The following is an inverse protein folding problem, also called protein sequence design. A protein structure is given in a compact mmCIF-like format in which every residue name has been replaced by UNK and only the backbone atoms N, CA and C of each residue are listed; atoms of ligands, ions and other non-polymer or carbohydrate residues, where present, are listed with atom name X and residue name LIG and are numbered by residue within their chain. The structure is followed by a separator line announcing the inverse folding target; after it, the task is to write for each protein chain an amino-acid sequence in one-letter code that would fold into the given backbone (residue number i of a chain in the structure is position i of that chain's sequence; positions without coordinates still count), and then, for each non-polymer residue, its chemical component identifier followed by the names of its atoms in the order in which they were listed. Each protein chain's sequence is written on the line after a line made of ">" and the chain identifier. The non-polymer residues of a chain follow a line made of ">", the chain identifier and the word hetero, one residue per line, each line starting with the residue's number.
data_IF_451257430876
#
_entry.id   IF_451257430876
#
_cell.length_a   1.000
_cell.length_b   1.000
_cell.length_c   1.000
_cell.angle_alpha   90.00
_cell.angle_beta   90.00
_cell.angle_gamma   90.00
#
_symmetry.space_group_name_H-M   'P 1'
#
loop_
_entity.id
_entity.type
_entity.pdbx_description
1 polymer ?
#
# COMPACT_ATOMS: atom_id res chain seq x y z
N UNK A 1 14.56 -9.89 -5.82
CA UNK A 1 15.23 -9.13 -4.82
C UNK A 1 16.40 -8.70 -4.89
N UNK A 2 16.33 -7.43 -4.20
CA UNK A 2 17.30 -6.33 -3.69
C UNK A 2 17.62 -6.37 -2.41
N UNK A 3 19.18 -6.52 -1.95
CA UNK A 3 19.63 -6.81 -0.86
C UNK A 3 19.86 -5.49 -0.95
N UNK A 4 20.50 -4.43 0.16
CA UNK A 4 20.88 -3.36 0.73
C UNK A 4 21.48 -3.33 2.05
N UNK A 5 23.06 -2.77 2.27
CA UNK A 5 23.26 -2.32 3.59
C UNK A 5 23.32 -1.20 3.66
N UNK A 6 23.18 -1.05 5.01
CA UNK A 6 22.91 0.50 5.78
C UNK A 6 24.34 -0.04 7.30
N UNK A 7 25.83 1.12 6.63
CA UNK A 7 25.89 1.21 7.87
C UNK A 7 25.56 2.55 8.75
N UNK A 8 25.41 2.33 9.93
CA UNK A 8 25.24 3.53 11.47
C UNK A 8 26.80 4.58 11.82
N UNK A 9 27.46 5.43 11.78
CA UNK A 9 28.15 5.96 12.54
C UNK A 9 29.25 5.35 13.28
N UNK A 10 27.81 4.63 14.18
CA UNK A 10 28.52 3.87 15.90
C UNK A 10 28.87 2.33 14.99
N UNK A 11 28.75 1.74 13.91
CA UNK A 11 29.06 0.52 13.37
C UNK A 11 30.69 -0.33 13.72
N UNK A 12 30.77 -1.09 13.96
CA UNK A 12 32.13 -2.03 13.90
C UNK A 12 32.29 -2.51 12.33
N UNK A 13 33.14 -1.64 11.91
CA UNK A 13 33.49 -1.88 10.69
C UNK A 13 33.91 -3.49 10.41
N UNK A 14 34.92 -3.49 11.53
CA UNK A 14 35.76 -4.53 11.24
C UNK A 14 34.90 -5.81 11.36
N UNK A 15 33.79 -5.99 12.09
CA UNK A 15 32.41 -7.45 12.57
C UNK A 15 31.88 -6.85 11.07
N UNK A 16 31.32 -5.89 10.12
CA UNK A 16 31.00 -5.74 9.05
C UNK A 16 32.04 -6.60 7.89
N UNK A 17 33.02 -5.84 7.65
CA UNK A 17 34.05 -6.46 7.09
C UNK A 17 34.56 -8.19 7.47
N UNK A 18 34.52 -8.69 8.01
CA UNK A 18 34.40 -10.09 8.26
C UNK A 18 33.15 -10.51 7.76
N UNK A 19 31.87 -10.32 8.49
CA UNK A 19 30.71 -10.36 8.15
C UNK A 19 30.39 -10.89 6.32
N UNK A 20 31.08 -9.38 5.74
CA UNK A 20 30.95 -9.17 4.22
C UNK A 20 31.77 -10.63 3.22
N UNK A 21 32.98 -11.08 4.13
CA UNK A 21 33.63 -12.28 4.06
C UNK A 21 33.26 -13.44 4.25
N UNK A 22 32.10 -13.64 4.90
CA UNK A 22 31.47 -15.17 5.26
C UNK A 22 30.45 -15.37 4.51
N UNK A 23 29.62 -14.44 5.00
CA UNK A 23 27.85 -14.53 4.43
C UNK A 23 27.76 -14.50 3.28
N UNK A 24 27.67 -15.99 2.53
CA UNK A 24 27.44 -16.04 1.26
C UNK A 24 26.25 -15.24 0.60
N UNK A 25 25.03 -14.63 1.69
CA UNK A 25 24.58 -13.80 0.78
C UNK A 25 24.71 -12.43 0.40
N UNK A 26 26.03 -12.47 0.22
CA UNK A 26 26.77 -11.04 0.18
C UNK A 26 26.99 -11.03 -1.45
N UNK A 27 26.82 -11.77 -2.37
CA UNK A 27 26.78 -12.03 -3.71
C UNK A 27 25.53 -11.35 -4.08
N UNK A 28 24.38 -10.89 -3.75
CA UNK A 28 22.59 -10.78 -3.44
C UNK A 28 23.46 -9.14 -3.41
N UNK A 29 24.46 -8.36 -2.60
CA UNK A 29 24.25 -7.05 -1.89
C UNK A 29 24.45 -6.24 -3.16
N UNK A 30 23.60 -5.44 -3.41
CA UNK A 30 23.49 -4.51 -4.46
C UNK A 30 23.98 -3.37 -4.25
N UNK A 31 23.89 -2.78 -2.94
CA UNK A 31 24.44 -1.32 -2.58
C UNK A 31 24.51 -1.40 -1.22
N UNK A 32 25.55 -0.61 -0.66
CA UNK A 32 26.49 -0.40 0.90
C UNK A 32 25.99 1.28 0.86
N UNK A 33 25.15 1.40 1.78
CA UNK A 33 24.96 2.70 2.31
C UNK A 33 26.08 3.11 3.98
N UNK A 34 27.00 4.04 3.29
CA UNK A 34 28.22 4.67 4.46
C UNK A 34 27.92 5.81 4.72
N UNK A 35 28.26 6.20 6.01
CA UNK A 35 27.93 7.90 6.49
C UNK A 35 29.08 8.54 5.98
N UNK A 36 28.86 9.78 5.79
CA UNK A 36 30.14 10.12 5.43
C UNK A 36 31.37 10.07 6.31
N UNK A 37 30.99 10.62 7.97
CA UNK A 37 32.35 10.56 8.66
C UNK A 37 32.73 9.28 9.05
N UNK A 38 32.35 7.49 8.73
CA UNK A 38 33.06 6.65 8.57
C UNK A 38 33.95 6.24 7.18
N UNK A 39 33.33 6.95 5.91
CA UNK A 39 33.61 6.79 4.66
C UNK A 39 34.99 6.57 4.77
N UNK A 40 36.24 7.36 4.88
CA UNK A 40 37.90 6.76 4.65
C UNK A 40 37.85 5.66 5.41
N UNK A 41 37.68 5.56 6.63
CA UNK A 41 37.81 4.07 7.22
C UNK A 41 37.29 3.01 6.94
N UNK A 42 36.04 2.71 6.19
CA UNK A 42 35.37 1.64 5.57
C UNK A 42 36.07 1.58 4.50
N UNK A 43 36.43 2.64 3.34
CA UNK A 43 37.17 2.23 1.81
C UNK A 43 38.29 1.67 2.39
N UNK A 44 39.16 2.57 3.37
CA UNK A 44 40.71 1.62 3.67
C UNK A 44 40.56 0.39 3.62
N UNK A 45 39.14 -0.22 4.63
CA UNK A 45 39.26 -1.29 4.98
C UNK A 45 38.13 -2.21 3.99
N UNK A 46 37.67 -1.95 3.30
CA UNK A 46 37.27 -2.60 2.19
C UNK A 46 38.36 -3.08 0.95
N UNK A 47 39.11 -1.42 0.56
CA UNK A 47 40.47 -2.38 0.03
C UNK A 47 41.41 -3.18 0.49
N UNK A 48 41.91 -3.05 1.43
CA UNK A 48 42.58 -4.04 2.63
C UNK A 48 42.05 -5.51 2.15
N UNK A 49 40.72 -6.02 2.23
CA UNK A 49 40.06 -7.06 2.40
C UNK A 49 39.68 -7.67 1.20
N UNK A 50 39.09 -6.66 0.01
CA UNK A 50 38.75 -7.28 -1.35
C UNK A 50 39.66 -6.37 -2.11
N UNK A 51 39.51 -7.40 -3.21
CA UNK A 51 40.05 -6.90 -4.47
C UNK A 51 39.13 -6.38 -5.25
N UNK A 52 37.70 -7.08 -4.93
CA UNK A 52 36.61 -6.51 -6.11
C UNK A 52 35.06 -6.74 -5.39
N UNK A 53 34.52 -6.10 -4.68
CA UNK A 53 33.18 -5.94 -4.30
C UNK A 53 32.19 -5.65 -5.34
N UNK A 54 31.25 -6.39 -5.63
CA UNK A 54 30.24 -5.75 -6.85
C UNK A 54 29.40 -4.99 -6.33
N UNK A 55 29.05 -4.59 -5.14
CA UNK A 55 28.02 -3.54 -4.37
C UNK A 55 28.33 -1.94 -4.58
N UNK A 56 27.44 -1.47 -5.31
CA UNK A 56 27.82 0.21 -5.09
C UNK A 56 27.83 0.59 -3.65
N UNK A 57 28.74 1.61 -3.73
CA UNK A 57 29.20 2.06 -2.61
C UNK A 57 28.23 3.66 -2.46
N UNK A 58 27.92 3.81 -1.35
CA UNK A 58 27.01 5.54 -1.79
C UNK A 58 27.28 6.04 -0.13
N UNK A 59 27.60 6.77 -0.44
CA UNK A 59 27.33 8.13 0.45
C UNK A 59 26.21 8.72 1.12
N UNK A 60 26.38 8.97 2.52
CA UNK A 60 25.18 9.63 2.80
C UNK A 60 25.34 10.81 3.94
N UNK A 61 24.84 11.91 4.17
CA UNK A 61 24.96 13.43 5.30
C UNK A 61 24.35 13.03 5.85
N UNK A 62 22.92 12.55 6.08
CA UNK A 62 21.77 12.74 6.89
C UNK A 62 20.92 10.94 6.67
N UNK A 63 20.54 11.17 7.63
CA UNK A 63 20.07 9.43 7.43
C UNK A 63 18.14 9.75 6.91
N UNK A 64 17.83 11.06 6.53
CA UNK A 64 16.63 11.17 5.72
C UNK A 64 16.79 11.11 4.52
N UNK A 65 18.27 11.07 4.09
CA UNK A 65 18.40 10.41 2.20
C UNK A 65 18.69 9.08 1.95
N UNK A 66 18.20 8.33 3.61
CA UNK A 66 18.21 6.89 3.58
C UNK A 66 16.93 6.47 3.69
N UNK A 67 15.57 7.27 3.60
CA UNK A 67 13.81 7.09 3.75
C UNK A 67 13.52 7.13 2.27
N UNK A 68 13.98 6.36 1.25
CA UNK A 68 13.85 6.39 -0.37
C UNK A 68 12.61 5.68 0.17
N UNK A 69 11.12 5.45 -1.08
CA UNK A 69 10.60 4.89 -1.09
C UNK A 69 10.85 3.20 -1.33
N UNK A 70 10.30 2.34 -1.70
CA UNK A 70 10.47 0.91 -1.41
C UNK A 70 10.64 0.77 -3.24
N UNK A 71 11.75 -0.21 -3.89
CA UNK A 71 11.27 -0.55 -5.31
C UNK A 71 10.04 -1.58 -5.51
N UNK A 72 8.89 -0.72 -5.86
CA UNK A 72 7.82 -1.62 -6.14
C UNK A 72 7.78 -3.13 -7.24
N UNK A 73 7.48 -4.01 -6.75
CA UNK A 73 7.38 -5.14 -7.57
C UNK A 73 8.38 -6.05 -7.45
N UNK A 74 9.66 -5.50 -5.84
CA UNK A 74 10.77 -6.36 -5.75
C UNK A 74 10.66 -6.53 -4.32
N UNK A 75 11.01 -7.60 -3.69
CA UNK A 75 11.07 -7.68 -2.05
C UNK A 75 12.73 -7.01 -1.90
N UNK A 76 12.49 -5.88 -1.40
CA UNK A 76 13.56 -5.46 -1.01
C UNK A 76 14.01 -5.67 0.62
N UNK A 77 15.39 -5.80 0.71
CA UNK A 77 15.81 -6.37 2.02
C UNK A 77 16.98 -5.16 2.61
N UNK A 78 17.18 -4.75 3.37
CA UNK A 78 18.10 -4.11 4.37
C UNK A 78 18.34 -4.36 5.39
N UNK A 79 20.12 -4.80 5.29
CA UNK A 79 20.54 -4.94 6.86
C UNK A 79 21.15 -3.52 6.90
N UNK A 80 21.26 -3.51 8.35
CA UNK A 80 21.03 -2.29 9.32
C UNK A 80 22.23 -2.53 10.36
N UNK A 81 23.59 -2.05 10.18
CA UNK A 81 24.46 -1.87 10.91
C UNK A 81 24.80 -0.82 12.24
N UNK A 82 25.10 -1.48 13.40
CA UNK A 82 24.74 -0.50 14.40
C UNK A 82 25.55 -1.20 16.02
N UNK A 83 26.44 -0.57 16.29
CA UNK A 83 26.64 -1.23 17.86
C UNK A 83 25.27 -0.39 19.02
N UNK A 84 24.36 0.73 18.63
CA UNK A 84 23.02 1.32 19.42
C UNK A 84 22.21 0.44 18.99
N UNK A 85 21.62 -0.64 19.48
CA UNK A 85 20.61 -1.30 18.83
C UNK A 85 19.56 -0.44 18.90
N UNK A 86 18.75 0.59 19.68
CA UNK A 86 17.62 1.63 19.92
C UNK A 86 18.06 2.35 18.91
N UNK A 87 18.83 2.95 18.36
CA UNK A 87 19.48 3.35 16.98
C UNK A 87 18.99 3.04 15.67
N UNK A 88 19.69 1.51 15.76
CA UNK A 88 19.38 0.37 14.34
C UNK A 88 17.90 0.33 14.33
N UNK A 89 17.30 0.13 15.45
CA UNK A 89 15.31 -0.46 15.80
C UNK A 89 14.77 0.74 15.76
N UNK A 90 15.05 2.32 15.77
CA UNK A 90 14.26 3.52 15.13
C UNK A 90 14.57 3.37 13.65
N UNK A 91 15.64 3.28 13.13
CA UNK A 91 16.22 3.46 12.23
C UNK A 91 14.78 2.44 11.26
N UNK A 92 15.09 1.14 11.93
CA UNK A 92 14.70 -0.15 10.69
C UNK A 92 12.99 -0.12 11.40
N UNK A 93 12.17 1.05 11.72
CA UNK A 93 11.01 0.85 11.91
C UNK A 93 10.37 2.30 10.57
N UNK A 94 11.71 2.96 10.80
CA UNK A 94 11.43 4.55 9.72
C UNK A 94 11.30 3.97 8.21
N UNK A 95 12.56 3.02 7.97
CA UNK A 95 12.78 2.41 6.31
C UNK A 95 11.32 1.91 5.89
N UNK A 96 10.99 2.17 4.80
CA UNK A 96 9.71 1.46 4.07
C UNK A 96 10.27 0.13 2.78
N UNK A 97 10.45 -0.67 3.89
CA UNK A 97 11.11 -1.96 3.38
C UNK A 97 10.50 -3.39 3.58
N UNK A 98 10.32 -4.41 3.31
CA UNK A 98 10.00 -5.27 3.87
C UNK A 98 10.74 -6.49 4.24
N UNK A 99 11.69 -6.44 4.41
CA UNK A 99 12.90 -6.77 5.67
C UNK A 99 13.65 -6.38 5.42
N UNK A 100 13.63 -6.14 7.27
CA UNK A 100 14.96 -5.45 7.68
C UNK A 100 15.93 -6.35 8.73
N UNK A 101 17.01 -6.42 8.71
CA UNK A 101 17.97 -7.02 9.54
C UNK A 101 18.70 -6.59 10.28
N UNK A 102 18.89 -6.51 11.04
CA UNK A 102 19.76 -5.77 11.95
C UNK A 102 21.49 -6.82 12.36
N UNK A 103 22.53 -6.22 12.32
CA UNK A 103 23.85 -6.63 12.26
C UNK A 103 23.73 -8.12 11.71
N UNK A 104 22.90 -8.25 10.46
CA UNK A 104 23.19 -9.54 9.90
C UNK A 104 23.02 -9.47 8.73
N UNK A 105 23.15 -10.26 7.68
CA UNK A 105 22.76 -10.35 6.45
C UNK A 105 21.67 -12.07 5.51
N UNK A 106 22.21 -12.67 6.75
CA UNK A 106 21.82 -13.78 6.85
C UNK A 106 20.28 -14.51 7.08
N UNK A 107 19.66 -14.89 6.24
CA UNK A 107 17.97 -15.52 6.24
C UNK A 107 17.88 -16.69 6.57
N UNK A 108 17.42 -17.23 7.76
CA UNK A 108 17.23 -18.67 8.63
C UNK A 108 16.01 -18.38 8.28
N UNK A 109 15.69 -19.87 7.93
CA UNK A 109 14.43 -19.88 7.41
C UNK A 109 13.49 -20.30 8.83
N UNK A 110 13.37 -20.18 9.57
CA UNK A 110 13.27 -19.59 10.87
C UNK A 110 12.56 -17.98 11.22
N UNK A 111 13.51 -17.15 9.97
CA UNK A 111 12.78 -16.17 10.27
C UNK A 111 11.75 -15.35 8.56
N UNK A 112 11.73 -16.96 7.72
CA UNK A 112 10.94 -16.42 6.55
C UNK A 112 9.64 -16.86 7.11
N UNK A 113 8.49 -15.81 7.29
CA UNK A 113 6.96 -16.08 7.13
C UNK A 113 6.30 -15.19 7.16
N UNK A 114 7.17 -14.65 5.57
CA UNK A 114 6.23 -13.59 4.48
C UNK A 114 5.55 -14.77 3.72
N UNK A 115 4.54 -14.64 3.91
CA UNK A 115 3.22 -16.18 2.99
C UNK A 115 3.67 -15.76 1.81
N UNK A 116 4.13 -17.30 1.18
CA UNK A 116 4.81 -17.20 -0.09
C UNK A 116 3.90 -16.43 -1.34
N UNK A 117 2.81 -15.81 -1.11
CA UNK A 117 1.69 -15.46 -1.82
C UNK A 117 2.22 -13.93 -1.95
N UNK A 118 2.39 -13.46 -0.81
CA UNK A 118 3.28 -12.01 -1.09
C UNK A 118 4.26 -11.89 -1.64
N UNK A 119 5.58 -12.58 -1.78
CA UNK A 119 6.79 -12.97 -2.35
C UNK A 119 6.61 -13.37 -4.08
N UNK A 120 5.65 -13.82 -4.16
CA UNK A 120 5.03 -14.16 -5.84
C UNK A 120 4.27 -13.42 -6.30
N UNK A 121 3.15 -12.48 -5.71
CA UNK A 121 2.45 -11.95 -6.18
C UNK A 121 2.99 -10.73 -6.62
N UNK A 122 4.30 -10.28 -5.88
CA UNK A 122 5.30 -8.82 -6.44
C UNK A 122 5.97 -9.59 -7.23
N UNK A 123 6.58 -11.02 -7.28
CA UNK A 123 7.53 -11.40 -8.50
C UNK A 123 7.07 -11.53 -9.93
N UNK A 124 5.48 -11.80 -9.98
CA UNK A 124 4.81 -11.90 -10.78
C UNK A 124 5.06 -10.50 -11.73
N UNK A 125 4.60 -9.56 -11.13
CA UNK A 125 4.93 -7.51 -11.75
C UNK A 125 6.16 -7.75 -12.69
N UNK A 126 7.18 -8.62 -12.10
CA UNK A 126 8.64 -8.02 -12.84
C UNK A 126 8.97 -7.60 -14.31
N UNK A 127 7.75 -7.51 -15.27
CA UNK A 127 8.14 -7.03 -16.23
C UNK A 127 7.47 -5.52 -16.54
N UNK A 128 6.97 -4.96 -15.54
CA UNK A 128 7.10 -3.43 -15.45
C UNK A 128 7.78 -2.76 -14.61
N UNK A 129 8.60 -2.55 -14.54
CA UNK A 129 8.83 -1.15 -13.81
C UNK A 129 8.39 0.35 -14.06
N UNK A 130 6.98 0.23 -13.53
CA UNK A 130 5.91 1.33 -12.96
C UNK A 130 5.63 1.60 -11.75
N UNK A 131 5.83 3.09 -11.65
CA UNK A 131 5.42 3.79 -10.68
C UNK A 131 4.15 3.23 -10.22
N UNK A 132 3.89 3.26 -8.97
CA UNK A 132 2.58 3.03 -8.49
C UNK A 132 1.15 3.49 -8.94
N UNK A 133 1.70 4.77 -9.12
CA UNK A 133 0.32 5.30 -9.50
C UNK A 133 0.50 4.62 -11.52
N UNK A 134 1.00 5.12 -11.97
CA UNK A 134 1.24 4.19 -13.29
C UNK A 134 0.24 2.86 -13.38
N UNK A 135 0.67 2.25 -12.54
CA UNK A 135 0.46 1.03 -12.35
C UNK A 135 -1.10 1.06 -12.37
N UNK A 136 -1.70 1.73 -10.87
CA UNK A 136 -3.29 1.92 -10.76
C UNK A 136 -3.65 2.65 -12.44
N UNK A 137 -3.51 3.75 -13.02
CA UNK A 137 -3.53 3.85 -14.44
C UNK A 137 -4.24 3.32 -15.13
N UNK A 138 -2.84 2.76 -15.60
CA UNK A 138 -2.78 1.34 -16.57
C UNK A 138 -3.54 0.17 -15.94
N UNK A 139 -3.74 0.28 -14.71
CA UNK A 139 -4.86 -1.31 -14.33
C UNK A 139 -6.08 -0.78 -14.67
N UNK A 140 -6.79 0.48 -14.85
CA UNK A 140 -8.02 1.23 -14.95
C UNK A 140 -7.98 1.30 -16.34
N UNK A 141 -8.77 0.71 -17.45
CA UNK A 141 -8.72 0.76 -18.71
C UNK A 141 -10.12 0.58 -19.76
N UNK A 142 -10.36 1.91 -19.70
CA UNK A 142 -11.64 2.21 -20.37
C UNK A 142 -11.28 1.26 -22.03
N UNK A 143 -12.83 1.02 -22.11
CA UNK A 143 -12.94 0.05 -23.58
C UNK A 143 -13.67 1.62 -24.45
N UNK A 144 -13.45 1.92 -25.14
CA UNK A 144 -13.80 2.87 -25.82
C UNK A 144 -14.50 2.33 -27.12
N UNK A 145 -15.65 1.90 -27.44
CA UNK A 145 -16.46 1.88 -28.61
C UNK A 145 -17.00 2.90 -29.38
N UNK A 146 -16.54 3.48 -30.70
CA UNK A 146 -16.60 4.28 -31.25
C UNK A 146 -17.97 3.94 -31.87
N UNK A 147 -19.34 5.23 -31.49
CA UNK A 147 -19.81 5.57 -32.37
C UNK A 147 -21.67 4.63 -31.84
N UNK A 148 -21.60 5.14 -30.50
CA UNK A 148 -23.28 5.07 -30.25
C UNK A 148 -23.67 6.31 -30.37
N UNK A 149 -24.23 7.26 -31.30
CA UNK A 149 -25.20 8.19 -30.62
C UNK A 149 -26.89 7.61 -29.33
N UNK A 150 -26.51 8.62 -28.80
CA UNK A 150 -27.39 8.25 -27.45
C UNK A 150 -28.52 8.87 -27.98
N UNK A 151 -30.00 8.42 -27.59
CA UNK A 151 -31.32 9.30 -27.58
C UNK A 151 -31.56 10.18 -27.07
N UNK A 152 -31.99 11.13 -27.63
CA UNK A 152 -31.93 12.25 -26.26
C UNK A 152 -32.55 11.69 -24.72
N UNK A 153 -31.80 11.76 -23.67
CA UNK A 153 -32.17 11.51 -22.56
C UNK A 153 -33.03 12.52 -21.76
N UNK A 154 -34.17 12.64 -21.24
CA UNK A 154 -34.56 13.55 -20.37
C UNK A 154 -33.41 14.51 -19.67
N UNK A 155 -32.70 15.80 -20.34
CA UNK A 155 -31.82 16.50 -20.06
C UNK A 155 -31.42 17.04 -18.73
N UNK A 156 -32.17 16.35 -17.75
CA UNK A 156 -32.18 17.01 -16.32
C UNK A 156 -31.65 16.79 -15.36
N UNK A 157 -31.06 15.07 -15.40
CA UNK A 157 -29.73 15.01 -14.21
C UNK A 157 -28.82 14.24 -14.75
N UNK A 158 -27.72 15.17 -14.08
CA UNK A 158 -26.40 14.14 -14.55
C UNK A 158 -25.53 13.51 -13.27
N UNK A 159 -25.19 12.83 -13.36
CA UNK A 159 -23.84 12.44 -12.55
C UNK A 159 -22.70 12.78 -12.71
N UNK A 160 -21.73 13.13 -11.66
CA UNK A 160 -20.25 13.71 -11.72
C UNK A 160 -19.19 12.65 -11.25
N UNK A 161 -18.69 12.76 -11.85
CA UNK A 161 -17.05 12.21 -10.62
C UNK A 161 -17.08 12.83 -9.50
N UNK A 162 -16.71 11.90 -8.18
CA UNK A 162 -16.05 12.15 -7.14
C UNK A 162 -14.64 11.94 -6.51
N UNK A 163 -13.85 13.36 -6.71
CA UNK A 163 -12.33 13.07 -5.76
C UNK A 163 -12.06 14.19 -5.82
N UNK A 164 -11.10 13.93 -4.58
CA UNK A 164 -10.64 15.33 -3.74
C UNK A 164 -11.85 16.27 -2.86
N UNK A 165 -12.67 15.08 -2.15
CA UNK A 165 -13.72 15.22 -1.29
C UNK A 165 -14.55 16.06 -2.15
N UNK A 166 -14.80 16.44 -3.21
CA UNK A 166 -15.83 16.87 -3.92
C UNK A 166 -16.14 16.80 -5.27
N UNK A 167 -17.70 16.86 -6.18
CA UNK A 167 -18.07 16.93 -7.30
C UNK A 167 -17.00 16.78 -8.39
N UNK A 168 -16.70 16.63 -8.82
CA UNK A 168 -16.04 16.89 -10.44
C UNK A 168 -16.25 16.25 -11.83
N UNK A 169 -16.42 17.32 -12.54
CA UNK A 169 -17.12 17.52 -13.87
C UNK A 169 -16.05 16.59 -14.71
N UNK A 170 -16.46 15.55 -15.94
CA UNK A 170 -15.25 15.25 -16.36
C UNK A 170 -14.39 15.96 -17.70
N UNK A 171 -13.25 16.40 -17.16
CA UNK A 171 -12.18 16.75 -17.99
C UNK A 171 -12.66 17.31 -19.84
N UNK A 172 -13.26 16.30 -20.13
CA UNK A 172 -13.11 15.89 -21.66
C UNK A 172 -14.67 16.41 -22.11
N UNK A 173 -15.98 16.86 -20.71
CA UNK A 173 -17.18 17.29 -20.57
C UNK A 173 -18.24 16.01 -21.34
N UNK A 174 -17.14 14.85 -21.69
CA UNK A 174 -18.07 13.58 -21.89
C UNK A 174 -19.06 12.70 -20.98
N UNK A 175 -20.18 12.81 -21.52
CA UNK A 175 -21.22 11.40 -20.74
C UNK A 175 -21.72 10.54 -21.83
N UNK A 176 -22.80 9.38 -20.69
CA UNK A 176 -23.32 8.73 -21.32
C UNK A 176 -24.58 8.11 -21.05
N UNK A 177 -25.43 8.14 -21.32
CA UNK A 177 -26.53 7.36 -20.83
C UNK A 177 -26.87 6.45 -20.15
N UNK A 178 -27.00 6.23 -18.58
CA UNK A 178 -26.88 5.45 -18.05
C UNK A 178 -28.63 4.81 -16.60
N UNK A 179 -29.37 4.24 -17.90
CA UNK A 179 -30.75 4.34 -16.78
C UNK A 179 -31.37 5.83 -17.05
N UNK A 180 -31.70 6.15 -16.28
CA UNK A 180 -32.54 7.49 -16.63
C UNK A 180 -31.29 8.87 -15.98
N UNK A 181 -30.11 8.54 -16.42
CA UNK A 181 -29.06 9.72 -15.77
C UNK A 181 -28.14 9.86 -16.78
N UNK A 182 -27.94 10.89 -17.28
CA UNK A 182 -26.45 11.12 -18.37
C UNK A 182 -25.10 10.94 -17.08
N UNK A 183 -24.34 9.97 -17.15
CA UNK A 183 -23.43 9.67 -16.43
C UNK A 183 -22.18 10.00 -16.83
N UNK A 184 -21.19 10.85 -15.94
CA UNK A 184 -19.93 11.61 -16.38
C UNK A 184 -19.24 10.28 -16.71
N UNK A 185 -18.32 10.34 -17.91
CA UNK A 185 -17.73 9.21 -18.93
C UNK A 185 -16.19 9.87 -18.11
N UNK A 186 -15.18 9.33 -17.27
CA UNK A 186 -13.92 9.42 -16.83
C UNK A 186 -13.10 9.24 -18.44
N UNK A 187 -11.70 10.10 -18.62
CA UNK A 187 -11.11 10.15 -19.36
C UNK A 187 -9.66 9.58 -18.98
N UNK A 188 -8.41 9.41 -19.60
CA UNK A 188 -7.45 9.29 -19.03
C UNK A 188 -6.75 10.57 -17.86
N UNK A 189 -7.09 11.53 -17.77
CA UNK A 189 -6.89 12.74 -17.72
C UNK A 189 -8.01 12.61 -15.95
N UNK A 190 -8.85 12.70 -15.90
CA UNK A 190 -9.46 11.98 -14.86
C UNK A 190 -9.13 11.00 -13.76
N UNK A 191 -8.95 10.11 -14.44
CA UNK A 191 -8.03 9.11 -14.00
C UNK A 191 -6.73 9.31 -13.27
N UNK A 192 -6.11 10.15 -13.85
CA UNK A 192 -4.75 10.76 -13.57
C UNK A 192 -4.77 11.65 -12.12
N UNK A 193 -5.86 12.47 -12.48
CA UNK A 193 -6.55 13.55 -10.95
C UNK A 193 -6.92 13.12 -10.45
N UNK A 194 -7.61 11.86 -10.20
CA UNK A 194 -8.08 10.94 -9.11
C UNK A 194 -7.10 10.76 -8.93
N UNK A 195 -6.06 9.41 -9.43
CA UNK A 195 -5.12 8.71 -8.65
C UNK A 195 -4.36 9.73 -7.63
N UNK A 196 -3.99 10.91 -8.02
CA UNK A 196 -3.39 11.85 -7.24
C UNK A 196 -4.36 12.34 -5.90
N UNK A 197 -5.15 12.35 -6.32
CA UNK A 197 -6.07 12.76 -5.00
C UNK A 197 -6.22 11.34 -4.26
N UNK A 198 -6.56 10.26 -4.71
CA UNK A 198 -5.97 9.12 -3.81
C UNK A 198 -5.08 8.95 -2.93
N UNK A 199 -3.89 9.56 -3.77
CA UNK A 199 -2.66 9.49 -2.84
C UNK A 199 -2.72 10.33 -1.29
N UNK A 200 -2.88 11.56 -1.79
CA UNK A 200 -3.30 12.61 -0.44
C UNK A 200 -4.23 12.01 0.25
N UNK A 201 -5.24 11.51 -0.14
CA UNK A 201 -5.35 10.72 1.20
C UNK A 201 -5.44 9.58 1.47
N UNK A 202 -4.62 8.79 1.01
CA UNK A 202 -3.89 7.48 1.67
C UNK A 202 -2.92 8.28 2.38
N UNK A 203 -2.13 9.38 1.90
CA UNK A 203 -0.98 9.55 3.09
C UNK A 203 -1.80 10.59 4.44
N UNK A 204 -2.94 11.07 4.26
CA UNK A 204 -3.43 11.63 5.38
C UNK A 204 -4.09 10.24 6.19
N UNK A 205 -4.81 9.04 5.74
CA UNK A 205 -5.83 8.15 6.13
C UNK A 205 -4.55 7.41 7.31
N UNK A 206 -4.09 6.85 6.20
CA UNK A 206 -2.53 5.76 6.91
C UNK A 206 -1.80 6.09 8.61
N UNK A 207 -1.50 7.40 8.30
CA UNK A 207 -1.17 8.10 9.29
C UNK A 207 -2.25 8.28 10.92
N UNK A 208 -3.67 8.12 10.50
CA UNK A 208 -4.81 8.65 11.46
C UNK A 208 -4.41 6.51 12.40
N UNK A 209 -4.81 7.07 13.64
CA UNK A 209 -5.02 5.58 14.43
C UNK A 209 -6.06 4.69 14.21
N UNK A 210 -6.10 3.47 14.32
CA UNK A 210 -6.90 2.48 13.98
C UNK A 210 -8.23 2.87 14.77
N UNK A 211 -8.17 3.59 15.89
CA UNK A 211 -9.52 4.25 16.84
C UNK A 211 -10.07 5.75 15.90
N UNK A 212 -9.30 6.53 15.58
CA UNK A 212 -10.05 7.42 14.82
C UNK A 212 -10.58 6.96 14.01
N UNK A 213 -10.13 6.11 12.69
CA UNK A 213 -10.69 5.45 11.65
C UNK A 213 -11.73 4.66 12.05
N UNK A 214 -11.99 4.07 13.42
CA UNK A 214 -13.52 3.45 13.47
C UNK A 214 -14.42 4.62 14.00
N UNK A 215 -13.90 5.05 14.73
CA UNK A 215 -14.92 7.14 14.94
C UNK A 215 -15.71 6.87 13.62
N UNK A 216 -14.97 7.70 12.70
CA UNK A 216 -15.24 8.23 11.34
C UNK A 216 -16.32 7.22 10.63
N UNK A 217 -15.77 5.72 10.65
CA UNK A 217 -16.75 4.59 10.06
C UNK A 217 -17.85 4.16 10.96
N UNK A 218 -18.17 4.65 12.16
CA UNK A 218 -18.77 4.52 12.95
C UNK A 218 -20.40 5.86 12.68
N UNK A 219 -19.52 6.88 12.38
CA UNK A 219 -20.40 8.03 12.55
C UNK A 219 -20.95 7.82 10.64
N UNK A 220 -20.18 7.05 9.86
CA UNK A 220 -20.46 7.08 8.54
C UNK A 220 -21.91 6.17 8.49
N UNK A 221 -21.50 5.03 9.52
CA UNK A 221 -22.66 3.37 9.41
C UNK A 221 -24.33 4.09 10.12
N UNK A 222 -23.59 5.05 10.98
CA UNK A 222 -25.05 6.24 11.33
C UNK A 222 -25.43 6.96 10.39
N UNK A 223 -25.11 7.35 9.55
CA UNK A 223 -25.66 7.64 8.55
C UNK A 223 -26.26 7.33 7.50
N UNK A 224 -25.90 6.41 7.04
CA UNK A 224 -26.30 5.13 6.41
C UNK A 224 -27.70 4.82 6.70
N UNK A 225 -27.68 4.42 7.84
CA UNK A 225 -29.27 4.23 8.71
C UNK A 225 -30.05 4.80 8.50
N UNK A 226 -29.48 6.01 9.05
CA UNK A 226 -30.57 7.41 9.37
C UNK A 226 -31.58 7.86 7.80
N UNK A 227 -30.59 7.37 6.54
CA UNK A 227 -30.85 7.26 5.16
C UNK A 227 -31.99 6.05 4.64
N UNK A 228 -32.07 5.25 5.53
CA UNK A 228 -32.55 3.83 5.39
C UNK A 228 -31.71 2.82 5.12
N UNK A 229 -30.36 3.12 4.79
CA UNK A 229 -29.57 2.03 4.21
C UNK A 229 -28.73 1.05 5.41
N UNK A 230 -30.60 -0.12 6.31
CA UNK A 230 -30.24 -0.33 7.48
C UNK A 230 -28.66 -1.60 7.16
N UNK A 231 -29.07 -2.12 6.32
CA UNK A 231 -27.96 -3.19 5.57
C UNK A 231 -26.74 -3.10 5.31
N UNK A 232 -26.50 -1.68 4.42
CA UNK A 232 -24.98 -1.30 4.43
C UNK A 232 -24.61 -1.05 5.87
N UNK A 233 -25.44 -0.11 6.50
CA UNK A 233 -25.24 0.02 7.78
C UNK A 233 -24.63 -0.78 9.05
N UNK A 234 -25.10 -1.95 8.93
CA UNK A 234 -24.49 -3.15 9.74
C UNK A 234 -23.34 -3.80 8.54
N UNK A 235 -23.07 -3.87 7.64
CA UNK A 235 -21.85 -4.11 7.06
C UNK A 235 -20.91 -3.53 7.61
N UNK A 236 -20.95 -1.94 7.01
CA UNK A 236 -19.86 -1.01 7.94
C UNK A 236 -19.43 -1.15 9.15
N UNK A 237 -20.84 -1.50 10.29
CA UNK A 237 -20.51 -1.58 11.19
C UNK A 237 -19.69 -2.69 12.20
N UNK A 238 -19.92 -3.75 11.55
CA UNK A 238 -19.39 -4.79 11.52
C UNK A 238 -18.06 -5.07 11.41
N UNK A 239 -17.31 -4.41 10.26
CA UNK A 239 -15.97 -3.74 10.37
C UNK A 239 -15.26 -2.67 10.88
N UNK A 240 -16.32 -2.22 12.01
CA UNK A 240 -15.47 -1.53 12.82
C UNK A 240 -14.96 -2.27 14.39
N UNK A 241 -15.58 -3.58 14.26
CA UNK A 241 -14.92 -4.41 15.16
C UNK A 241 -13.99 -5.28 15.14
N UNK A 242 -13.51 -4.99 13.32
CA UNK A 242 -12.03 -6.22 13.13
C UNK A 242 -11.42 -5.80 13.59
N UNK A 243 -10.66 -5.14 13.83
CA UNK A 243 -9.83 -4.61 14.77
C UNK A 243 -8.90 -5.26 15.97
N UNK A 244 -10.24 -5.39 16.49
CA UNK A 244 -10.19 -6.83 17.80
C UNK A 244 -10.28 -8.02 17.70
N UNK A 245 -11.05 -8.45 16.57
CA UNK A 245 -10.84 -10.28 16.19
C UNK A 245 -9.37 -10.42 15.20
N UNK A 246 -8.80 -9.29 14.52
CA UNK A 246 -7.56 -9.74 14.21
C UNK A 246 -5.84 -9.58 15.14
N UNK A 247 -5.98 -8.85 16.27
CA UNK A 247 -5.52 -8.72 17.20
C UNK A 247 -5.25 -10.32 17.75
N UNK A 248 -6.09 -10.70 17.79
CA UNK A 248 -6.47 -11.85 18.38
C UNK A 248 -5.72 -13.26 17.64
N UNK A 249 -5.74 -12.66 16.36
CA UNK A 249 -5.53 -13.91 15.38
C UNK A 249 -4.23 -13.81 14.76
N UNK A 250 -3.59 -13.00 15.12
CA UNK A 250 -1.79 -13.47 15.12
C UNK A 250 -0.86 -14.54 15.88
N UNK A 251 -1.21 -15.96 15.52
CA UNK A 251 -0.86 -17.03 16.63
C UNK A 251 1.05 -16.64 16.34
N UNK A 252 1.02 -16.64 17.78
CA UNK A 252 2.60 -16.64 18.12
C UNK A 252 3.61 -17.66 17.76
N UNK A 253 3.72 -17.75 16.08
CA UNK A 253 4.92 -18.34 16.08
C UNK A 253 6.20 -18.00 16.83
N UNK A 254 6.46 -18.67 18.09
CA UNK A 254 7.66 -18.52 18.59
C UNK A 254 8.78 -18.91 17.97
N UNK A 255 9.67 -17.13 17.29
CA UNK A 255 10.98 -17.64 16.71
C UNK A 255 12.13 -18.46 17.76
N UNK A 256 13.08 -18.76 17.91
CA UNK A 256 14.21 -19.23 18.00
C UNK A 256 15.14 -18.05 19.19
N UNK A 257 15.62 -18.90 20.35
CA UNK A 257 15.84 -17.73 21.53
C UNK A 257 16.55 -16.64 21.35
N UNK A 258 17.53 -17.26 20.17
CA UNK A 258 18.79 -16.11 19.74
C UNK A 258 17.98 -14.93 18.30
N UNK A 259 16.64 -14.96 18.51
CA UNK A 259 15.90 -14.34 17.41
C UNK A 259 14.45 -13.53 17.76
N UNK A 260 15.18 -12.11 17.71
CA UNK A 260 13.85 -11.64 17.87
C UNK A 260 13.11 -10.64 16.49
N UNK A 261 11.91 -11.58 16.11
CA UNK A 261 10.93 -10.94 15.22
C UNK A 261 9.70 -10.07 15.40
N UNK A 262 9.95 -8.79 14.80
CA UNK A 262 9.16 -8.08 15.06
C UNK A 262 8.16 -7.98 13.03
N UNK A 263 6.98 -8.38 13.52
CA UNK A 263 6.24 -8.50 12.15
C UNK A 263 5.00 -7.40 12.20
N UNK A 264 5.42 -5.95 10.99
CA UNK A 264 4.23 -5.28 11.08
C UNK A 264 3.56 -5.16 9.53
N UNK A 265 2.18 -4.96 9.89
CA UNK A 265 1.55 -5.28 8.32
C UNK A 265 0.84 -3.67 8.36
N UNK A 266 1.33 -3.04 7.09
CA UNK A 266 1.00 -1.75 6.90
C UNK A 266 -0.44 -2.14 5.60
N UNK A 267 -1.49 -0.55 5.72
CA UNK A 267 -2.15 -0.45 4.80
C UNK A 267 -1.33 -0.47 3.54
N UNK A 268 -2.02 -1.83 2.24
CA UNK A 268 -1.14 -1.98 0.76
C UNK A 268 -1.27 0.15 0.05
N UNK A 269 -2.02 0.68 0.62
CA UNK A 269 -2.00 1.62 -0.29
C UNK A 269 -3.52 1.89 -0.74
N UNK A 270 -2.97 2.22 -2.16
CA UNK A 270 -4.75 2.75 -2.95
C UNK A 270 -5.33 2.02 -3.46
N UNK A 271 -6.08 1.52 -3.23
CA UNK A 271 -7.62 0.36 -3.80
C UNK A 271 -8.60 0.52 -4.48
N UNK A 272 -8.39 -0.40 -5.84
CA UNK A 272 -9.29 -0.02 -6.87
C UNK A 272 -10.54 -1.33 -6.51
N UNK A 273 -11.82 -0.83 -6.95
CA UNK A 273 -12.84 -1.57 -6.38
C UNK A 273 -13.52 -1.66 -7.69
N UNK A 274 -14.18 -2.43 -7.68
CA UNK A 274 -15.30 -2.65 -9.25
C UNK A 274 -16.38 -4.03 -8.98
N UNK A 275 -17.74 -3.66 -8.54
CA UNK A 275 -18.06 -4.67 -7.57
C UNK A 275 -19.93 -4.31 -8.24
N UNK A 276 -20.38 -5.62 -9.00
CA UNK A 276 -21.74 -5.75 -9.20
C UNK A 276 -22.86 -5.38 -8.03
N UNK A 277 -22.59 -5.73 -7.20
CA UNK A 277 -23.12 -5.59 -6.04
C UNK A 277 -23.07 -4.67 -4.57
N UNK A 278 -23.76 -3.87 -4.14
CA UNK A 278 -23.84 -3.13 -3.08
C UNK A 278 -23.32 -3.11 -1.85
N UNK A 279 -22.96 -4.65 -1.39
CA UNK A 279 -23.29 -5.07 -0.46
C UNK A 279 -21.66 -5.61 -0.29
N UNK A 280 -21.51 -5.98 -1.45
CA UNK A 280 -19.69 -6.48 -1.29
C UNK A 280 -19.15 -5.15 -2.05
N UNK A 281 -19.74 -4.08 -2.56
CA UNK A 281 -18.61 -2.84 -2.49
C UNK A 281 -18.64 -2.69 -0.98
N UNK A 282 -19.70 -2.56 -0.42
CA UNK A 282 -19.28 -1.73 1.39
C UNK A 282 -18.34 -2.95 1.89
N UNK A 283 -18.72 -3.98 2.14
CA UNK A 283 -17.65 -4.83 2.41
C UNK A 283 -16.23 -4.62 2.22
N UNK A 284 -16.07 -4.57 1.06
CA UNK A 284 -14.67 -4.39 0.90
C UNK A 284 -14.32 -2.86 0.83
N UNK A 285 -15.01 -1.80 0.54
CA UNK A 285 -14.77 -0.26 0.94
C UNK A 285 -14.53 -0.33 2.56
N UNK A 286 -15.62 -0.83 3.56
CA UNK A 286 -15.25 -0.84 4.88
C UNK A 286 -13.66 -1.34 5.65
N UNK A 287 -13.49 -2.82 4.48
CA UNK A 287 -12.50 -3.57 4.99
C UNK A 287 -11.38 -2.77 4.57
N UNK A 288 -11.05 -1.85 3.69
CA UNK A 288 -9.68 -1.10 3.03
C UNK A 288 -10.16 0.32 4.24
N UNK A 289 -11.34 1.03 4.21
CA UNK A 289 -10.93 2.13 4.96
C UNK A 289 -10.39 1.99 6.81
N UNK A 290 -10.97 0.69 7.42
CA UNK A 290 -10.55 0.78 8.76
C UNK A 290 -8.85 -0.14 8.36
N UNK A 291 -8.33 -0.45 7.57
CA UNK A 291 -6.82 -0.57 7.55
C UNK A 291 -6.41 0.26 7.57
N UNK A 292 -6.90 1.33 7.08
CA UNK A 292 -5.94 2.86 6.26
C UNK A 292 -5.82 3.09 4.55
N UNK A 293 -6.37 2.29 4.00
CA UNK A 293 -6.23 2.36 2.28
C UNK A 293 -7.10 3.29 1.81
N UNK A 294 -6.70 3.94 0.99
CA UNK A 294 -7.90 4.94 0.17
C UNK A 294 -8.44 3.90 -0.97
N UNK A 295 -9.37 4.57 -1.28
CA UNK A 295 -10.36 3.65 -2.25
C UNK A 295 -10.87 4.51 -3.45
N UNK A 296 -10.28 4.01 -4.57
CA UNK A 296 -11.10 4.67 -6.05
C UNK A 296 -11.84 3.02 -6.34
N UNK A 297 -13.19 3.61 -6.08
CA UNK A 297 -14.51 2.91 -6.51
C UNK A 297 -14.72 3.23 -8.31
N UNK A 298 -15.15 1.94 -9.45
CA UNK A 298 -14.65 2.45 -10.60
C UNK A 298 -16.50 1.99 -10.32
N UNK A 299 -17.59 2.86 -11.11
CA UNK A 299 -18.42 2.23 -11.60
C UNK A 299 -18.59 2.07 -13.05
N UNK A 300 -19.60 1.28 -13.66
CA UNK A 300 -19.87 1.22 -14.97
C UNK A 300 -21.27 0.76 -15.23
N UNK A 301 -21.85 0.34 -16.05
CA UNK A 301 -23.20 -0.40 -16.91
C UNK A 301 -23.32 -1.39 -15.72
N UNK A 302 -22.60 -2.26 -15.63
CA UNK A 302 -22.64 -3.61 -15.05
C UNK A 302 -21.95 -3.78 -13.51
N UNK A 303 -21.66 -2.86 -13.09
CA UNK A 303 -21.33 -2.23 -11.88
C UNK A 303 -22.50 -1.14 -10.65
N UNK A 304 -22.41 -2.09 -9.47
CA UNK A 304 -23.00 -0.58 -8.57
C UNK A 304 -22.23 0.60 -8.67
N UNK A 305 -23.51 1.49 -8.13
CA UNK A 305 -23.06 3.03 -7.86
C UNK A 305 -22.80 3.67 -6.97
N UNK A 306 -21.70 3.86 -6.58
CA UNK A 306 -21.60 4.89 -5.47
C UNK A 306 -21.83 6.16 -5.39
N UNK A 307 -22.59 6.52 -6.47
CA UNK A 307 -22.66 8.10 -6.03
C UNK A 307 -23.84 8.63 -4.91
N UNK A 308 -24.63 7.90 -5.17
CA UNK A 308 -25.79 8.62 -3.84
C UNK A 308 -25.19 8.66 -2.45
N UNK A 309 -23.83 8.19 -2.00
CA UNK A 309 -23.27 7.85 -0.99
C UNK A 309 -22.24 9.10 -0.67
N UNK A 310 -21.99 9.52 -1.68
CA UNK A 310 -20.50 10.91 -1.76
C UNK A 310 -20.76 11.79 -0.68
N UNK A 311 -21.68 12.23 -0.91
CA UNK A 311 -22.09 13.70 0.51
C UNK A 311 -22.11 12.62 1.73
N UNK A 312 -22.47 11.78 2.02
CA UNK A 312 -22.22 10.80 3.07
C UNK A 312 -21.27 10.93 3.78
N UNK A 313 -20.53 10.50 2.84
CA UNK A 313 -18.42 10.32 3.07
C UNK A 313 -18.40 11.43 3.61
N UNK A 314 -18.96 12.84 3.21
CA UNK A 314 -18.03 13.77 3.24
C UNK A 314 -18.65 14.99 4.88
N UNK A 315 -19.74 14.12 5.43
CA UNK A 315 -21.09 14.75 6.25
C UNK A 315 -20.26 13.70 7.51
N UNK A 316 -19.87 12.74 7.42
CA UNK A 316 -18.70 11.88 8.23
C UNK A 316 -17.70 12.26 8.93
N UNK A 317 -17.37 12.79 7.96
CA UNK A 317 -15.65 13.46 8.61
C UNK A 317 -14.61 12.34 7.64
N UNK A 318 -14.91 11.82 6.55
CA UNK A 318 -14.05 11.03 5.73
C UNK A 318 -13.16 12.28 5.25
N UNK A 319 -11.87 12.35 4.97
CA UNK A 319 -11.14 13.02 4.24
C UNK A 319 -11.22 13.12 2.82
N UNK A 320 -10.86 14.37 2.10
CA UNK A 320 -10.83 14.64 0.75
C UNK A 320 -9.86 13.09 -0.02
N UNK A 321 -9.88 12.60 -0.59
CA UNK A 321 -9.32 11.71 -1.38
C UNK A 321 -9.30 10.48 -0.86
N UNK A 322 -9.93 9.99 0.26
CA UNK A 322 -9.77 9.05 1.12
C UNK A 322 -10.98 7.52 0.15
N UNK A 323 -12.21 7.98 -0.13
CA UNK A 323 -13.23 7.59 -1.22
C UNK A 323 -12.98 8.90 -2.28
N UNK A 324 -12.63 7.81 -3.63
CA UNK A 324 -12.91 8.26 -4.79
C UNK A 324 -13.85 7.30 -5.97
N UNK A 325 -14.76 8.23 -6.83
CA UNK A 325 -15.52 7.38 -7.46
C UNK A 325 -15.38 8.19 -9.07
N UNK A 326 -14.49 7.05 -10.01
CA UNK A 326 -15.05 7.24 -11.08
C UNK A 326 -16.18 6.05 -12.38
N UNK A 327 -16.32 6.79 -13.06
CA UNK A 327 -17.84 6.30 -13.74
C UNK A 327 -17.08 6.25 -15.28
N UNK A 328 -17.29 4.92 -16.09
CA UNK A 328 -17.10 4.82 -17.30
C UNK A 328 -18.32 4.14 -18.11
N UNK A 329 -18.65 4.29 -19.20
CA UNK A 329 -19.29 2.90 -19.65
C UNK A 329 -19.31 2.11 -20.12
N UNK A 330 -17.84 1.63 -20.61
CA UNK A 330 -17.57 0.39 -20.19
C UNK A 330 -16.28 -0.08 -19.80
N UNK A 331 -15.42 -0.58 -19.32
CA UNK A 331 -13.98 -0.59 -18.46
C UNK A 331 -13.80 -2.49 -18.12
N UNK A 332 -12.59 -2.45 -18.58
CA UNK A 332 -12.15 -3.86 -18.19
C UNK A 332 -12.10 -4.53 -16.71
N UNK A 333 -12.51 -5.72 -16.74
CA UNK A 333 -12.52 -6.15 -15.15
C UNK A 333 -11.33 -5.56 -14.87
N UNK A 334 -10.99 -5.59 -13.26
CA UNK A 334 -10.09 -5.52 -12.62
C UNK A 334 -8.93 -6.67 -11.93
N UNK A 335 -7.93 -6.98 -12.40
CA UNK A 335 -6.76 -7.92 -12.30
C UNK A 335 -6.38 -8.21 -10.94
N UNK A 336 -7.29 -7.34 -9.92
CA UNK A 336 -7.00 -7.89 -8.39
C UNK A 336 -8.53 -8.23 -7.98
N UNK A 337 -8.86 -9.33 -7.77
CA UNK A 337 -9.85 -9.35 -7.03
C UNK A 337 -9.60 -9.33 -5.05
N UNK A 338 -10.90 -9.05 -4.49
CA UNK A 338 -10.94 -8.46 -3.14
C UNK A 338 -11.67 -9.70 -2.41
N UNK A 339 -11.38 -10.61 -2.49
CA UNK A 339 -12.45 -11.40 -2.65
C UNK A 339 -12.33 -12.57 -1.01
N UNK A 340 -11.88 -12.22 -0.58
CA UNK A 340 -11.42 -13.06 1.12
C UNK A 340 -12.42 -13.06 2.11
N UNK A 341 -12.92 -13.76 2.60
CA UNK A 341 -14.28 -13.92 3.49
C UNK A 341 -13.44 -14.35 4.88
N UNK A 342 -12.61 -14.99 5.30
CA UNK A 342 -11.45 -15.13 6.60
C UNK A 342 -10.90 -13.75 6.75
N UNK A 343 -11.40 -13.44 8.23
CA UNK A 343 -10.65 -12.35 9.05
C UNK A 343 -9.21 -12.31 8.79
N UNK A 344 -8.53 -13.53 9.05
CA UNK A 344 -7.04 -13.40 8.67
C UNK A 344 -6.61 -13.22 7.07
N UNK A 345 -6.86 -14.02 5.96
CA UNK A 345 -7.03 -13.57 4.46
C UNK A 345 -7.23 -12.06 4.18
N UNK A 346 -8.58 -11.44 4.97
CA UNK A 346 -8.81 -9.98 4.54
C UNK A 346 -7.77 -9.40 4.86
N UNK A 347 -7.24 -9.41 6.24
CA UNK A 347 -6.28 -8.40 6.37
C UNK A 347 -4.91 -8.80 5.49
N UNK A 348 -4.69 -9.81 4.89
CA UNK A 348 -3.20 -10.39 4.38
C UNK A 348 -3.47 -9.34 2.95
N UNK A 349 -5.29 -9.40 2.70
CA UNK A 349 -5.59 -8.89 1.07
C UNK A 349 -5.22 -7.67 0.86
N UNK A 350 -5.77 -6.90 2.27
CA UNK A 350 -5.43 -5.22 2.57
C UNK A 350 -4.07 -5.09 2.72
N UNK A 351 -3.52 -5.55 3.18
CA UNK A 351 -1.76 -4.86 3.65
C UNK A 351 -0.60 -5.62 3.39
N UNK A 352 0.70 -4.88 3.29
CA UNK A 352 1.58 -5.62 3.25
C UNK A 352 2.37 -5.62 4.24
N UNK A 353 3.02 -6.92 4.17
CA UNK A 353 3.64 -7.19 5.50
C UNK A 353 5.04 -6.58 5.66
N UNK A 354 5.56 -6.16 6.51
CA UNK A 354 6.77 -5.60 7.13
C UNK A 354 7.61 -6.65 7.80
N UNK A 355 8.93 -6.77 8.31
CA UNK A 355 9.77 -7.70 8.99
C UNK A 355 10.52 -7.09 9.88
N UNK A 356 11.12 -7.12 10.56
CA UNK A 356 12.12 -6.63 11.57
C UNK A 356 12.81 -7.98 11.86
N UNK A 357 13.63 -8.65 11.39
CA UNK A 357 14.57 -9.54 12.32
C UNK A 357 15.71 -9.14 12.67
N UNK A 358 16.31 -9.38 14.32
CA UNK A 358 17.04 -9.44 14.93
C UNK A 358 18.15 -10.65 15.66
N UNK A 359 18.92 -10.34 15.31
CA UNK A 359 19.78 -11.80 16.03
C UNK A 359 20.99 -11.36 17.08
N UNK A 360 20.42 -11.84 18.27
CA UNK A 360 20.75 -11.59 19.45
C UNK A 360 21.77 -12.66 19.65
N UNK A 361 22.94 -12.13 20.07
CA UNK A 361 24.38 -12.63 19.93
C UNK A 361 24.57 -12.57 21.61
#
# INVERSE_FOLDING_TARGET
>A
MIVEMILLEDADLYAVICYLKISENCRYLSKIWVPQSIRSNFLFLRNKYFTSLSSAIRIFKSKQELLTPPTFYKVNVTSVWSEDMTAARNLATSLDRNIILINTLDFYESMTTMPHVEIFKISLHRHLELDENQHIINTIKPVYKPGKEYPDVPKNRHSLLFYDGTWQTPVEGMYWPNKDVLTAKATSDDIGRCVVSARKGFETWSKWSTEARMKVLSKFSSALKYNGKVELSKIVHKWTTFPRLYKDSLIPQYPPLWVTIIRIRKPKGVITLMEQNETDLFRKLAQSLIIGNSVIVICSKQSCDLAPYCDMFSTSGIPPGVINLLSFENVKSLSEGYNASEPSDVYRQFTVSKQIGIVIY
#
